data_IF_259075757828
#
_entry.id   IF_259075757828
#
_cell.length_a   1.000
_cell.length_b   1.000
_cell.length_c   1.000
_cell.angle_alpha   90.00
_cell.angle_beta   90.00
_cell.angle_gamma   90.00
#
_symmetry.space_group_name_H-M   'P 1'
#
loop_
_entity.id
_entity.type
_entity.pdbx_description
1 polymer ?
#
# COMPACT_ATOMS: atom_id res chain seq x y z
N UNK A 1 -18.51 16.53 -8.09
CA UNK A 1 -17.86 16.19 -9.66
C UNK A 1 -16.77 15.48 -9.08
N UNK A 2 -15.69 14.81 -10.09
CA UNK A 2 -14.55 13.65 -9.75
C UNK A 2 -13.96 14.04 -8.85
N UNK A 3 -13.29 15.47 -8.12
CA UNK A 3 -12.79 15.23 -7.19
C UNK A 3 -13.41 15.27 -5.50
N UNK A 4 -14.67 16.00 -5.54
CA UNK A 4 -15.38 15.47 -4.48
C UNK A 4 -15.97 14.06 -4.54
N UNK A 5 -16.02 12.96 -5.73
CA UNK A 5 -16.22 11.76 -5.15
C UNK A 5 -15.04 11.21 -5.07
N UNK A 6 -13.36 11.30 -5.08
CA UNK A 6 -12.62 11.23 -4.73
C UNK A 6 -12.24 11.60 -3.80
N UNK A 7 -12.64 12.65 -3.22
CA UNK A 7 -12.52 12.79 -1.55
C UNK A 7 -13.23 11.90 -0.62
N UNK A 8 -14.76 12.06 -1.19
CA UNK A 8 -15.72 11.17 -0.62
C UNK A 8 -15.37 10.24 -0.35
N UNK A 9 -14.81 9.22 -1.11
CA UNK A 9 -14.38 7.59 -1.43
C UNK A 9 -13.21 7.30 -0.34
N UNK A 10 -12.05 8.28 -0.69
CA UNK A 10 -10.76 8.72 0.51
C UNK A 10 -11.66 8.42 1.86
N UNK A 11 -12.39 9.24 2.39
CA UNK A 11 -13.33 9.54 3.45
C UNK A 11 -13.95 7.98 3.94
N UNK A 12 -14.20 7.22 3.22
CA UNK A 12 -14.77 6.29 3.40
C UNK A 12 -13.40 5.29 4.13
N UNK A 13 -12.80 5.03 3.08
CA UNK A 13 -11.67 4.14 2.67
C UNK A 13 -10.99 4.04 4.62
N UNK A 14 -10.56 5.57 4.72
CA UNK A 14 -9.83 6.20 5.96
C UNK A 14 -10.84 5.72 7.16
N UNK A 15 -12.21 6.16 7.40
CA UNK A 15 -12.57 5.80 8.81
C UNK A 15 -12.96 4.39 8.65
N UNK A 16 -13.59 3.47 7.54
CA UNK A 16 -14.28 2.25 7.64
C UNK A 16 -13.24 1.53 8.02
N UNK A 17 -12.12 1.67 6.72
CA UNK A 17 -11.19 0.07 6.76
C UNK A 17 -9.41 0.92 7.73
N UNK A 18 -9.09 1.80 6.79
CA UNK A 18 -7.73 2.54 7.74
C UNK A 18 -7.60 2.45 9.33
N UNK A 19 -8.81 2.84 9.81
CA UNK A 19 -9.17 3.30 11.63
C UNK A 19 -9.26 2.05 12.06
N UNK A 20 -9.65 1.01 11.55
CA UNK A 20 -10.12 -0.04 12.21
C UNK A 20 -8.83 -0.93 12.04
N UNK A 21 -7.58 -0.85 10.54
CA UNK A 21 -7.42 -2.12 10.42
C UNK A 21 -5.88 -1.26 10.63
N UNK A 22 -5.21 -0.55 10.90
CA UNK A 22 -3.97 0.04 10.64
C UNK A 22 -3.93 0.90 11.94
N UNK A 23 -3.31 0.61 13.55
CA UNK A 23 -2.57 0.86 14.61
C UNK A 23 -2.51 2.41 14.47
N UNK A 24 -1.62 2.99 13.72
CA UNK A 24 -0.68 4.54 13.22
C UNK A 24 -1.31 5.14 12.23
N UNK A 25 -2.58 5.10 11.99
CA UNK A 25 -3.32 5.88 10.86
C UNK A 25 -3.02 7.33 10.97
N UNK A 26 -3.29 8.17 12.19
CA UNK A 26 -2.58 9.31 11.71
C UNK A 26 -1.24 9.73 11.09
N UNK A 27 -0.37 8.86 11.42
CA UNK A 27 1.32 8.87 10.85
C UNK A 27 1.06 8.72 9.84
N UNK A 28 0.11 7.31 8.97
CA UNK A 28 0.35 6.87 7.94
C UNK A 28 -0.66 8.48 6.94
N UNK A 29 -1.34 9.04 7.06
CA UNK A 29 -2.11 10.26 6.35
C UNK A 29 -1.28 11.53 6.27
N UNK A 30 -0.57 11.40 7.57
CA UNK A 30 0.98 12.95 8.23
C UNK A 30 2.19 12.60 6.37
N UNK A 31 2.72 10.95 6.69
CA UNK A 31 3.56 11.07 5.75
C UNK A 31 3.28 10.44 4.08
N UNK A 32 1.98 10.57 3.82
CA UNK A 32 1.39 10.29 2.56
C UNK A 32 1.64 11.97 1.74
N UNK A 33 1.06 12.71 3.04
CA UNK A 33 1.03 14.16 2.49
C UNK A 33 2.31 15.05 2.28
N UNK A 34 3.52 14.03 2.61
CA UNK A 34 4.98 14.87 1.90
C UNK A 34 4.81 14.42 0.19
N UNK A 35 4.07 13.29 -0.19
CA UNK A 35 4.03 13.22 -1.49
C UNK A 35 3.72 14.28 -2.75
N UNK A 36 2.44 15.12 -1.83
CA UNK A 36 1.99 16.11 -2.46
C UNK A 36 3.82 17.56 -2.62
N UNK A 37 4.57 17.21 -1.83
CA UNK A 37 5.66 18.31 -1.84
C UNK A 37 6.59 17.98 -2.71
N UNK A 38 6.92 16.69 -3.16
CA UNK A 38 7.79 16.39 -4.62
C UNK A 38 8.06 17.33 -5.76
N UNK A 39 8.91 16.73 -6.16
CA UNK A 39 9.44 17.54 -7.72
C UNK A 39 8.51 17.33 -8.39
N UNK A 40 7.22 18.04 -9.03
CA UNK A 40 6.31 18.09 -9.74
C UNK A 40 6.52 17.12 -11.27
N UNK A 41 8.04 17.57 -11.68
CA UNK A 41 7.88 17.33 -12.98
C UNK A 41 8.12 15.44 -12.67
N UNK A 42 8.80 15.15 -11.78
CA UNK A 42 9.02 13.39 -11.67
C UNK A 42 7.45 12.86 -11.50
N UNK A 43 6.93 14.22 -10.61
CA UNK A 43 5.24 13.32 -10.12
C UNK A 43 4.74 13.23 -11.66
N UNK A 44 4.56 14.50 -12.30
CA UNK A 44 3.97 14.33 -13.92
C UNK A 44 4.42 12.70 -14.55
N UNK A 45 5.94 12.37 -14.50
CA UNK A 45 6.60 11.93 -15.52
C UNK A 45 6.08 10.18 -14.60
N UNK A 46 5.98 10.40 -13.29
CA UNK A 46 4.97 8.86 -13.13
C UNK A 46 3.71 8.23 -13.05
N UNK A 47 2.51 9.77 -13.16
CA UNK A 47 1.32 9.55 -13.38
C UNK A 47 1.28 9.41 -14.68
N UNK A 48 2.59 9.97 -15.68
CA UNK A 48 2.42 9.51 -17.29
C UNK A 48 2.50 8.21 -17.65
N UNK A 49 3.80 7.70 -16.75
CA UNK A 49 4.14 6.36 -16.83
C UNK A 49 3.47 5.44 -16.79
N UNK A 50 2.47 5.70 -15.61
CA UNK A 50 1.61 4.67 -15.28
C UNK A 50 0.24 4.67 -16.05
N UNK A 51 -0.40 5.71 -16.53
CA UNK A 51 -1.22 6.10 -17.03
C UNK A 51 -0.92 5.57 -18.92
N UNK A 52 0.57 5.43 -19.21
CA UNK A 52 0.68 4.96 -20.66
C UNK A 52 0.78 3.31 -20.79
N UNK A 53 0.84 2.20 -19.07
CA UNK A 53 1.31 1.15 -19.63
C UNK A 53 -0.48 0.23 -18.78
N UNK A 54 -0.71 -0.66 -19.93
CA UNK A 54 -1.91 -1.43 -19.79
C UNK A 54 -1.78 -2.45 -18.59
N UNK A 55 -2.69 -2.20 -17.67
CA UNK A 55 -2.74 -3.23 -16.00
C UNK A 55 -2.19 -1.71 -14.94
N UNK A 56 -1.18 -0.94 -14.74
CA UNK A 56 -1.08 0.45 -14.17
C UNK A 56 -1.25 1.69 -14.41
N UNK A 57 -2.61 1.54 -15.30
CA UNK A 57 -3.24 3.00 -15.40
C UNK A 57 -4.13 3.34 -14.06
N UNK A 58 -4.07 4.33 -13.28
CA UNK A 58 -4.13 4.89 -12.25
C UNK A 58 -5.59 4.00 -11.76
N UNK A 59 -6.82 4.14 -12.58
CA UNK A 59 -8.11 3.24 -12.46
C UNK A 59 -7.89 2.02 -12.43
N UNK A 60 -7.31 1.51 -13.34
CA UNK A 60 -6.93 -0.31 -12.93
C UNK A 60 -6.09 -0.57 -11.50
N UNK A 61 -5.46 0.51 -11.36
CA UNK A 61 -4.48 0.25 -9.58
C UNK A 61 -5.89 0.43 -8.82
N UNK A 62 -6.59 1.35 -9.17
CA UNK A 62 -7.97 1.64 -8.17
C UNK A 62 -8.88 0.35 -8.12
N UNK A 63 -8.94 -0.36 -9.01
CA UNK A 63 -9.70 -1.19 -9.51
C UNK A 63 -9.57 -2.46 -8.63
N UNK A 64 -8.32 -2.82 -8.81
CA UNK A 64 -7.65 -3.93 -8.10
C UNK A 64 -7.73 -3.80 -6.52
N UNK A 65 -7.33 -2.51 -6.25
CA UNK A 65 -7.29 -2.59 -4.34
C UNK A 65 -9.16 -2.65 -4.25
N UNK A 66 -9.47 -2.35 -4.89
CA UNK A 66 -11.22 -2.52 -4.66
C UNK A 66 -11.44 -4.05 -4.66
N UNK A 67 -11.63 -4.37 -5.73
CA UNK A 67 -11.27 -5.87 -5.64
C UNK A 67 -10.68 -6.63 -4.41
N UNK A 68 -9.63 -6.43 -4.02
CA UNK A 68 -8.84 -6.63 -2.62
C UNK A 68 -9.62 -6.20 -1.58
N UNK A 69 -10.59 -5.10 -1.57
CA UNK A 69 -11.81 -4.93 -0.35
C UNK A 69 -12.29 -5.79 -0.38
N UNK A 70 -13.08 -6.54 -1.34
CA UNK A 70 -14.35 -6.91 -1.61
C UNK A 70 -13.90 -8.16 -0.80
N UNK A 71 -12.77 -8.74 -1.43
CA UNK A 71 -12.60 -10.08 -0.91
C UNK A 71 -11.89 -10.33 0.67
N UNK A 72 -11.26 -9.23 0.94
CA UNK A 72 -10.88 -8.78 2.44
C UNK A 72 -12.38 -9.26 3.02
N UNK A 73 -13.59 -8.30 2.93
CA UNK A 73 -14.76 -8.19 3.62
C UNK A 73 -15.51 -9.73 3.55
N UNK A 74 -15.20 -10.58 2.44
CA UNK A 74 -15.92 -11.74 2.36
C UNK A 74 -14.96 -12.80 3.83
N UNK A 75 -13.68 -12.78 3.89
CA UNK A 75 -13.01 -13.45 5.03
C UNK A 75 -12.62 -12.43 6.24
N UNK A 76 -12.91 -11.43 6.60
CA UNK A 76 -12.46 -10.25 7.15
C UNK A 76 -12.83 -11.21 8.94
N UNK A 77 -13.68 -11.87 8.99
CA UNK A 77 -14.01 -12.84 10.36
C UNK A 77 -13.24 -13.44 10.77
N UNK A 78 -12.18 -14.37 9.34
CA UNK A 78 -11.77 -15.18 9.90
C UNK A 78 -10.42 -14.77 10.06
N UNK A 79 -9.97 -13.61 10.14
CA UNK A 79 -8.61 -12.64 10.19
C UNK A 79 -8.60 -11.82 11.49
N UNK A 80 -9.71 -12.18 12.33
CA UNK A 80 -9.83 -11.38 13.24
C UNK A 80 -8.48 -11.93 14.15
N UNK A 81 -8.27 -13.36 14.61
CA UNK A 81 -7.15 -13.36 15.47
C UNK A 81 -6.18 -12.78 15.04
N UNK A 82 -5.45 -13.21 13.77
CA UNK A 82 -4.39 -12.41 13.17
C UNK A 82 -4.09 -10.34 13.43
N UNK A 83 -5.52 -10.28 13.13
CA UNK A 83 -5.08 -8.38 13.75
C UNK A 83 -5.21 -8.54 14.90
N UNK A 84 -6.12 -9.38 15.84
CA UNK A 84 -5.74 -9.26 17.25
C UNK A 84 -4.32 -9.04 17.57
N UNK A 85 -3.06 -10.25 17.22
CA UNK A 85 -2.37 -9.89 17.33
C UNK A 85 -1.11 -8.85 17.21
N UNK A 86 -1.62 -7.96 16.74
CA UNK A 86 -1.21 -6.64 16.56
C UNK A 86 -1.04 -5.65 17.42
N UNK A 87 -1.84 -5.88 18.35
CA UNK A 87 -2.58 -5.22 19.75
C UNK A 87 -1.96 -5.89 20.87
N UNK A 88 -1.11 -7.36 20.94
CA UNK A 88 -0.72 -7.63 22.00
C UNK A 88 0.31 -6.68 22.20
N UNK A 89 0.65 -6.35 23.88
CA UNK A 89 1.77 -5.94 23.80
C UNK A 89 3.12 -6.51 24.03
N UNK A 90 3.51 -7.72 23.95
CA UNK A 90 4.28 -7.69 23.66
C UNK A 90 4.33 -8.94 22.14
N UNK A 91 5.31 -8.29 21.55
CA UNK A 91 5.42 -8.96 20.22
C UNK A 91 6.00 -10.79 19.97
N UNK A 92 6.52 -10.97 20.96
CA UNK A 92 6.11 -12.16 21.33
C UNK A 92 5.17 -13.57 21.04
N UNK A 93 4.72 -13.62 19.85
CA UNK A 93 3.10 -14.56 20.26
C UNK A 93 4.04 -16.09 19.57
N UNK A 94 3.67 -16.84 20.16
CA UNK A 94 4.16 -18.44 20.19
C UNK A 94 3.26 -19.20 19.22
N UNK A 95 3.55 -18.96 18.03
CA UNK A 95 2.74 -19.74 17.00
C UNK A 95 2.29 -21.02 17.07
N UNK A 96 3.33 -21.54 17.51
CA UNK A 96 3.65 -23.42 18.19
C UNK A 96 1.99 -23.38 18.86
N UNK A 97 2.35 -22.58 20.21
CA UNK A 97 1.45 -23.18 21.13
C UNK A 97 -0.46 -22.26 21.34
N UNK A 98 -0.53 -21.59 20.45
CA UNK A 98 -1.21 -20.44 19.57
C UNK A 98 -1.74 -20.57 18.25
N UNK A 99 -2.94 -20.96 18.60
CA UNK A 99 -3.89 -21.25 16.86
C UNK A 99 -5.30 -20.22 16.83
N UNK A 100 -5.44 -20.71 15.61
CA UNK A 100 -7.07 -19.81 14.96
C UNK A 100 -7.88 -20.35 15.56
N UNK A 101 -9.39 -20.33 15.68
CA UNK A 101 -9.98 -21.34 16.05
C UNK A 101 -11.39 -20.23 14.77
N UNK A 102 -11.24 -19.52 14.25
CA UNK A 102 -12.27 -18.85 13.12
C UNK A 102 -11.97 -19.19 11.65
N UNK A 103 -10.98 -19.66 11.46
CA UNK A 103 -10.87 -20.33 10.15
C UNK A 103 -9.95 -21.14 9.69
N UNK A 104 -9.68 -21.80 8.38
CA UNK A 104 -8.83 -22.92 8.17
C UNK A 104 -8.31 -22.40 6.90
N UNK A 105 -7.02 -23.55 6.61
CA UNK A 105 -6.32 -23.13 5.63
C UNK A 105 -6.75 -22.96 4.27
N UNK A 106 -7.84 -24.05 3.80
CA UNK A 106 -8.37 -23.93 2.52
C UNK A 106 -9.54 -22.70 2.49
N UNK A 107 -10.09 -22.17 3.40
CA UNK A 107 -10.74 -20.66 3.61
C UNK A 107 -10.64 -19.32 3.62
N UNK A 108 -8.62 -19.37 3.47
CA UNK A 108 -8.01 -18.25 3.32
C UNK A 108 -7.45 -18.47 2.23
N UNK A 109 -6.75 -19.89 1.59
CA UNK A 109 -4.96 -19.83 0.60
C UNK A 109 -5.38 -18.92 -1.08
N UNK A 110 -7.11 -18.55 -1.03
CA UNK A 110 -7.21 -18.14 -2.18
C UNK A 110 -6.96 -16.55 -2.18
N UNK A 111 -7.84 -15.89 -0.95
CA UNK A 111 -7.56 -14.52 -0.44
C UNK A 111 -5.95 -14.12 -0.56
N UNK A 112 -5.03 -15.32 0.34
CA UNK A 112 -3.66 -14.82 0.45
C UNK A 112 -3.06 -14.95 -1.23
N UNK A 113 -3.37 -15.60 -1.79
CA UNK A 113 -3.08 -15.93 -3.44
C UNK A 113 -2.92 -14.50 -4.10
N UNK A 114 -4.65 -13.83 -3.64
CA UNK A 114 -5.00 -12.63 -4.85
C UNK A 114 -4.54 -11.10 -4.11
N UNK A 115 -4.26 -11.49 -2.60
CA UNK A 115 -3.69 -10.51 -2.18
C UNK A 115 -1.84 -10.10 -2.58
N UNK A 116 -1.09 -11.26 -2.48
CA UNK A 116 0.37 -11.36 -2.87
C UNK A 116 0.35 -10.63 -4.21
N UNK A 117 -0.95 -10.95 -5.39
CA UNK A 117 -0.49 -10.80 -6.64
C UNK A 117 -1.17 -9.26 -6.58
N UNK A 118 -2.32 -8.94 -6.03
CA UNK A 118 -2.19 -7.38 -6.08
C UNK A 118 -1.17 -6.50 -5.62
N UNK A 119 -0.51 -6.94 -4.29
CA UNK A 119 0.15 -6.49 -4.07
C UNK A 119 1.76 -5.86 -5.05
N UNK A 120 1.78 -7.43 -5.48
CA UNK A 120 2.98 -7.19 -6.28
C UNK A 120 2.96 -6.56 -7.42
N UNK A 121 1.90 -6.49 -8.48
CA UNK A 121 1.52 -4.95 -8.93
C UNK A 121 1.32 -3.74 -8.53
N UNK A 122 0.74 -3.38 -7.32
CA UNK A 122 0.55 -2.18 -6.57
C UNK A 122 2.31 -1.17 -6.17
N UNK A 123 3.38 -2.71 -6.09
CA UNK A 123 4.06 -2.31 -5.73
C UNK A 123 5.36 -1.25 -6.89
N UNK A 124 4.77 -0.98 -7.82
CA UNK A 124 5.32 -0.24 -8.69
C UNK A 124 5.30 1.58 -8.19
N UNK A 125 4.17 1.82 -7.34
CA UNK A 125 4.23 2.80 -6.84
C UNK A 125 5.57 3.19 -5.50
N UNK A 126 5.10 2.46 -4.38
CA UNK A 126 5.91 2.73 -3.65
C UNK A 126 7.90 2.62 -3.87
N UNK A 127 8.13 2.04 -5.15
CA UNK A 127 9.05 2.25 -5.50
C UNK A 127 9.76 3.00 -6.31
N UNK A 128 8.54 3.50 -7.44
CA UNK A 128 8.58 4.89 -8.04
C UNK A 128 9.17 6.00 -7.06
N UNK A 129 8.12 6.34 -5.82
CA UNK A 129 7.99 7.05 -4.78
C UNK A 129 9.72 7.35 -4.20
N UNK A 130 10.24 5.89 -3.86
CA UNK A 130 11.30 6.23 -3.60
C UNK A 130 12.86 6.21 -4.22
N UNK A 131 12.78 5.98 -5.86
CA UNK A 131 13.02 6.70 -6.67
C UNK A 131 12.89 8.17 -6.61
N UNK A 132 11.88 8.48 -6.83
CA UNK A 132 12.08 10.20 -6.54
C UNK A 132 12.71 10.69 -5.37
N UNK A 133 12.70 9.90 -4.17
CA UNK A 133 12.83 10.51 -3.18
C UNK A 133 14.08 10.61 -3.05
N UNK A 134 14.90 9.66 -3.18
CA UNK A 134 16.38 9.24 -2.68
C UNK A 134 17.34 9.73 -4.10
N UNK A 135 16.86 9.45 -4.90
CA UNK A 135 17.68 9.57 -6.24
C UNK A 135 17.23 10.96 -7.65
N UNK A 136 15.68 11.12 -7.74
CA UNK A 136 15.28 12.38 -7.42
C UNK A 136 14.95 11.90 -9.58
N UNK A 137 14.52 10.77 -9.63
CA UNK A 137 14.39 10.11 -11.12
C UNK A 137 13.50 9.10 -11.04
N UNK A 138 12.38 9.05 -11.19
CA UNK A 138 11.41 7.97 -11.38
C UNK A 138 12.11 6.11 -11.84
N UNK A 139 13.37 6.13 -12.75
CA UNK A 139 14.01 5.72 -13.66
C UNK A 139 15.00 4.82 -13.09
N UNK A 140 15.82 6.26 -11.90
CA UNK A 140 16.86 5.23 -11.29
C UNK A 140 16.54 4.63 -9.85
N UNK A 141 16.74 3.36 -10.21
CA UNK A 141 16.28 1.88 -9.35
C UNK A 141 17.49 2.07 -8.54
N UNK A 142 16.71 1.19 -7.74
CA UNK A 142 17.82 0.80 -6.36
C UNK A 142 18.77 -0.23 -7.10
N UNK A 143 20.30 -0.65 -7.14
CA UNK A 143 20.98 -1.70 -7.86
C UNK A 143 20.82 -3.05 -7.37
N UNK A 144 19.41 -3.27 -6.64
CA UNK A 144 20.00 -4.87 -6.10
C UNK A 144 19.48 -5.71 -7.37
N UNK A 145 19.05 -5.66 -8.27
CA UNK A 145 18.79 -6.99 -9.69
C UNK A 145 19.72 -5.96 -10.60
N UNK A 146 20.63 -6.85 -11.06
CA UNK A 146 21.72 -6.18 -12.21
C UNK A 146 21.22 -5.79 -13.78
N UNK A 147 20.06 -5.97 -13.67
CA UNK A 147 19.57 -6.06 -14.87
C UNK A 147 18.06 -4.98 -15.10
N UNK A 148 17.70 -4.39 -13.69
CA UNK A 148 16.92 -3.68 -14.00
C UNK A 148 16.95 -2.25 -13.30
N UNK A 149 17.02 -1.36 -14.34
CA UNK A 149 17.61 0.39 -14.94
C UNK A 149 16.71 1.06 -14.50
N UNK A 150 15.15 0.50 -14.82
CA UNK A 150 14.08 1.07 -15.08
C UNK A 150 12.75 0.63 -14.63
N UNK A 151 11.83 1.89 -14.44
CA UNK A 151 10.44 0.84 -14.01
C UNK A 151 9.84 0.04 -14.63
N UNK A 152 10.02 0.54 -16.42
CA UNK A 152 9.98 -0.35 -17.63
C UNK A 152 10.57 -1.73 -17.15
N UNK A 153 11.89 -1.41 -16.89
CA UNK A 153 12.42 -3.34 -16.62
C UNK A 153 11.62 -3.70 -15.41
N UNK A 154 10.95 -3.12 -14.30
CA UNK A 154 10.61 -3.41 -12.93
C UNK A 154 9.26 -4.43 -13.34
N UNK A 155 8.62 -3.52 -14.36
CA UNK A 155 7.05 -4.08 -14.94
C UNK A 155 7.15 -5.16 -15.13
N UNK A 156 8.33 -6.30 -16.20
CA UNK A 156 8.88 -7.20 -16.49
C UNK A 156 8.92 -8.31 -15.92
N UNK A 157 9.02 -7.66 -14.28
CA UNK A 157 9.67 -8.64 -13.07
C UNK A 157 8.39 -9.63 -12.74
N UNK A 158 9.30 -10.71 -12.36
CA UNK A 158 8.00 -12.06 -11.64
C UNK A 158 7.95 -11.15 -10.39
N UNK A 159 6.44 -11.15 -9.69
CA UNK A 159 5.86 -10.53 -8.96
C UNK A 159 7.12 -11.26 -7.46
N UNK A 160 7.52 -12.34 -7.48
CA UNK A 160 8.36 -12.30 -6.15
C UNK A 160 9.95 -11.59 -6.51
N UNK A 161 10.13 -11.60 -7.81
CA UNK A 161 11.08 -10.77 -7.82
C UNK A 161 11.33 -9.09 -7.66
N UNK A 162 9.91 -8.74 -7.99
CA UNK A 162 9.50 -7.03 -7.46
C UNK A 162 9.61 -7.08 -6.01
N UNK A 163 9.55 -8.01 -5.04
CA UNK A 163 9.58 -7.90 -3.75
C UNK A 163 11.10 -8.17 -3.11
N UNK A 164 12.11 -8.13 -3.93
CA UNK A 164 13.46 -7.91 -3.71
C UNK A 164 13.36 -6.09 -3.38
N UNK A 165 13.16 -5.64 -4.24
CA UNK A 165 12.71 -4.14 -3.59
C UNK A 165 12.11 -3.72 -2.64
N UNK A 166 11.43 -4.77 -1.68
CA UNK A 166 11.06 -3.86 -0.46
C UNK A 166 11.96 -3.85 0.37
N UNK A 167 12.75 -2.53 0.35
CA UNK A 167 13.80 -2.41 1.34
C UNK A 167 13.64 -1.66 2.43
N UNK A 168 13.72 -1.96 3.71
CA UNK A 168 13.63 -1.21 5.27
C UNK A 168 13.96 -0.29 5.42
N UNK A 169 15.23 0.54 4.60
CA UNK A 169 15.94 1.21 4.76
C UNK A 169 15.39 2.64 3.54
N UNK A 170 14.61 2.75 2.97
CA UNK A 170 13.85 3.39 1.85
C UNK A 170 12.41 3.46 2.37
N UNK A 171 12.00 4.72 2.54
CA UNK A 171 10.75 5.39 3.14
C UNK A 171 9.26 4.67 2.99
N UNK A 172 8.93 4.57 1.35
CA UNK A 172 7.78 4.06 0.97
C UNK A 172 7.94 2.64 0.64
N UNK A 173 8.86 1.78 0.98
CA UNK A 173 8.36 0.75 0.72
C UNK A 173 8.87 0.47 2.68
N UNK A 174 9.87 0.79 3.32
CA UNK A 174 9.59 0.10 4.77
C UNK A 174 8.54 0.76 5.35
N UNK A 175 8.35 1.71 5.28
CA UNK A 175 6.93 2.30 6.19
C UNK A 175 5.57 0.96 5.75
N UNK A 176 5.21 0.24 4.57
CA UNK A 176 4.70 -0.64 4.17
C UNK A 176 4.67 -2.06 5.58
N UNK A 177 6.00 -1.84 5.77
CA UNK A 177 6.60 -2.90 6.73
C UNK A 177 5.55 -4.72 6.31
N UNK A 178 5.77 -4.60 4.67
CA UNK A 178 5.41 -6.08 3.77
C UNK A 178 5.79 -7.20 4.13
N UNK A 179 5.36 -8.27 4.72
CA UNK A 179 5.71 -9.59 5.04
C UNK A 179 5.27 -10.93 3.93
N UNK A 180 6.14 -11.38 3.39
CA UNK A 180 5.77 -11.65 1.61
C UNK A 180 6.66 -13.04 1.48
N UNK A 181 5.91 -14.47 1.58
CA UNK A 181 6.75 -15.64 1.18
C UNK A 181 6.47 -16.12 -0.12
N UNK A 182 7.19 -15.98 -0.47
CA UNK A 182 7.29 -16.28 -2.24
C UNK A 182 7.00 -17.75 -2.63
N UNK A 183 7.90 -18.17 -1.54
CA UNK A 183 8.00 -19.80 -1.91
C UNK A 183 6.52 -20.53 -1.25
N UNK A 184 6.04 -19.95 -0.05
CA UNK A 184 4.62 -20.91 0.13
C UNK A 184 3.66 -20.35 -0.63
N UNK A 185 3.41 -19.00 -1.22
CA UNK A 185 2.38 -18.66 -2.19
C UNK A 185 2.73 -19.53 -3.96
N UNK A 186 3.84 -19.99 -3.80
CA UNK A 186 4.11 -20.48 -5.55
C UNK A 186 3.93 -22.42 -4.95
N UNK A 187 4.24 -22.50 -3.82
CA UNK A 187 3.87 -23.97 -3.34
C UNK A 187 2.20 -24.20 -3.76
N UNK A 188 1.48 -23.16 -2.99
CA UNK A 188 -0.17 -23.47 -2.48
C UNK A 188 -0.57 -23.04 -4.68
N UNK A 189 -0.13 -22.10 -5.03
CA UNK A 189 -0.21 -21.82 -6.40
C UNK A 189 0.39 -23.44 -7.73
N UNK A 190 1.15 -24.40 -7.30
CA UNK A 190 1.53 -25.33 -7.20
C UNK A 190 0.65 -26.76 -6.57
N UNK A 191 -0.01 -26.25 -5.74
CA UNK A 191 -1.08 -27.91 -4.94
C UNK A 191 0.01 -28.84 -4.50
N UNK A 192 1.81 -27.96 -3.92
CA UNK A 192 2.70 -28.87 -2.99
C UNK A 192 2.51 -28.64 -1.78
N UNK A 193 0.96 -28.73 -1.51
CA UNK A 193 1.08 -28.12 0.52
C UNK A 193 -0.06 -29.02 0.74
N UNK A 194 0.40 -28.98 2.07
CA UNK A 194 -0.49 -30.04 3.10
C UNK A 194 -0.87 -29.50 4.25
N UNK A 195 -1.92 -29.77 4.40
CA UNK A 195 -2.64 -28.89 5.88
C UNK A 195 -3.12 -29.58 6.95
N UNK A 196 -2.37 -30.01 8.28
CA UNK A 196 -2.99 -30.88 9.44
C UNK A 196 -3.76 -30.09 10.23
N UNK A 197 -5.16 -30.13 10.23
CA UNK A 197 -6.34 -29.46 10.98
C UNK A 197 -6.28 -29.34 12.29
N UNK A 198 -5.68 -30.71 13.22
CA UNK A 198 -4.96 -30.90 14.39
C UNK A 198 -4.20 -29.98 15.20
N UNK A 199 -2.93 -29.58 13.95
CA UNK A 199 -1.97 -28.95 14.74
C UNK A 199 -2.16 -28.07 14.07
N UNK A 200 -2.46 -27.27 13.07
CA UNK A 200 -3.01 -26.12 12.30
C UNK A 200 -1.49 -25.91 11.51
N UNK A 201 -0.97 -26.85 11.14
CA UNK A 201 0.32 -26.88 10.74
C UNK A 201 0.44 -27.37 8.80
N UNK A 202 0.96 -26.00 8.34
CA UNK A 202 0.74 -26.05 6.62
C UNK A 202 2.42 -26.81 6.36
N UNK A 203 2.16 -27.43 5.55
CA UNK A 203 3.46 -28.29 5.53
C UNK A 203 3.59 -27.77 3.58
N UNK A 204 4.52 -27.58 3.01
CA UNK A 204 4.67 -27.05 1.71
C UNK A 204 6.27 -27.11 1.58
N UNK A 205 6.38 -27.38 -0.32
CA UNK A 205 7.35 -27.48 -0.80
C UNK A 205 8.36 -26.53 -1.65
N UNK A 206 9.57 -25.82 -0.68
CA UNK A 206 9.60 -24.52 -1.39
C UNK A 206 10.31 -24.50 -2.57
N UNK A 207 10.54 -25.44 -2.85
CA UNK A 207 11.20 -25.69 -4.58
C UNK A 207 10.46 -27.05 -5.11
N UNK A 208 10.31 -26.80 -6.39
CA UNK A 208 9.44 -27.73 -6.97
C UNK A 208 10.72 -29.06 -7.55
N UNK A 209 11.61 -28.24 -7.99
CA UNK A 209 13.24 -29.14 -8.63
C UNK A 209 13.66 -30.34 -7.27
N UNK A 210 13.27 -29.81 -5.84
CA UNK A 210 13.89 -30.49 -4.96
C UNK A 210 12.97 -30.75 -3.93
N UNK A 211 12.11 -31.76 -4.25
CA UNK A 211 10.99 -32.01 -3.45
C UNK A 211 10.99 -33.08 -1.83
N UNK A 212 12.29 -33.66 -1.52
CA UNK A 212 12.86 -33.77 -0.42
C UNK A 212 13.06 -32.93 0.58
N UNK A 213 13.11 -31.87 0.35
CA UNK A 213 13.39 -30.32 1.53
C UNK A 213 11.57 -30.09 1.42
N UNK A 214 11.03 -30.17 2.45
CA UNK A 214 9.45 -29.31 3.03
C UNK A 214 9.67 -28.58 4.14
N UNK A 215 9.26 -27.36 3.76
CA UNK A 215 9.05 -26.57 5.31
C UNK A 215 7.86 -26.29 6.22
N UNK A 216 7.51 -25.83 7.00
CA UNK A 216 6.33 -25.68 7.50
C UNK A 216 6.03 -24.10 8.37
N UNK A 217 4.87 -24.02 8.28
CA UNK A 217 4.07 -22.58 8.64
C UNK A 217 3.20 -23.05 9.29
N UNK A 218 2.61 -22.36 10.82
CA UNK A 218 1.71 -22.42 11.22
C UNK A 218 0.04 -21.71 10.65
N UNK A 219 -0.90 -21.86 11.17
CA UNK A 219 -2.06 -21.32 10.19
C UNK A 219 -1.87 -19.73 11.08
N UNK A 220 -2.13 -19.49 11.86
CA UNK A 220 -2.16 -17.91 12.65
C UNK A 220 -0.63 -17.33 11.70
N UNK A 221 0.19 -17.93 11.67
CA UNK A 221 1.25 -17.34 10.82
C UNK A 221 0.93 -16.70 9.50
N UNK A 222 0.14 -17.77 8.51
CA UNK A 222 -0.25 -17.78 7.60
C UNK A 222 -1.51 -16.49 7.20
N UNK A 223 -2.35 -16.63 8.14
CA UNK A 223 -2.89 -15.53 8.43
C UNK A 223 -2.65 -14.26 8.33
N UNK A 224 -1.46 -13.73 9.71
CA UNK A 224 -0.72 -12.84 9.69
C UNK A 224 0.25 -12.10 8.47
N UNK A 225 1.20 -13.27 7.79
CA UNK A 225 1.32 -12.66 6.43
C UNK A 225 0.24 -12.44 5.35
N UNK A 226 -0.76 -12.56 5.67
CA UNK A 226 -1.64 -12.59 4.64
C UNK A 226 -2.79 -10.95 4.97
N UNK A 227 -2.63 -10.85 6.55
CA UNK A 227 -3.17 -9.32 6.93
C UNK A 227 -2.23 -8.28 6.71
N UNK A 228 -0.46 -9.07 6.94
CA UNK A 228 0.43 -7.67 6.44
C UNK A 228 0.78 -7.16 5.43
N UNK A 229 0.53 -8.35 3.96
CA UNK A 229 0.47 -7.88 2.64
C UNK A 229 -1.11 -6.87 2.40
N UNK A 230 -2.21 -7.01 2.87
CA UNK A 230 -3.25 -6.36 2.72
C UNK A 230 -2.91 -5.02 3.61
N UNK A 231 -2.54 -4.99 4.59
CA UNK A 231 -2.49 -3.93 5.41
C UNK A 231 -1.28 -2.85 4.58
N UNK A 232 -0.48 -4.03 3.77
CA UNK A 232 0.09 -2.82 2.49
C UNK A 232 -0.19 -2.20 1.52
N UNK A 233 -1.23 -3.18 1.01
CA UNK A 233 -2.55 -2.34 -0.12
C UNK A 233 -3.36 -1.28 0.16
N UNK A 234 -3.83 -1.56 1.87
CA UNK A 234 -4.30 -0.44 2.51
C UNK A 234 -3.39 1.26 2.23
N UNK A 235 -1.84 0.80 2.73
CA UNK A 235 -1.14 1.71 2.52
C UNK A 235 -0.27 2.63 1.22
N UNK A 236 -0.76 1.33 0.30
CA UNK A 236 -0.26 1.85 -0.69
C UNK A 236 -1.89 2.64 -1.73
N UNK A 237 -3.14 2.58 -1.09
CA UNK A 237 -3.97 2.85 -1.53
C UNK A 237 -3.97 4.37 -1.20
N UNK A 238 -3.28 4.76 0.06
CA UNK A 238 -3.66 6.37 0.56
C UNK A 238 -2.18 6.63 -0.83
N UNK A 239 -1.15 6.19 -1.45
CA UNK A 239 -0.30 6.76 -1.96
C UNK A 239 -1.07 6.63 -3.31
N UNK A 240 -1.79 6.24 -3.31
CA UNK A 240 -2.49 5.83 -4.63
C UNK A 240 -3.64 7.36 -5.17
N UNK A 241 -4.19 7.25 -3.70
CA UNK A 241 -4.86 8.74 -3.51
C UNK A 241 -4.17 9.92 -3.86
N UNK A 242 -2.84 10.07 -3.34
CA UNK A 242 -2.33 11.42 -3.53
C UNK A 242 -1.74 11.53 -5.39
N UNK A 243 -1.68 10.35 -5.53
CA UNK A 243 -1.46 10.07 -7.25
C UNK A 243 -2.55 11.00 -7.70
N UNK A 244 -3.78 10.33 -7.65
CA UNK A 244 -4.68 10.73 -8.27
C UNK A 244 -5.23 12.02 -7.82
N UNK A 245 -5.16 12.20 -6.77
CA UNK A 245 -4.98 14.16 -6.26
C UNK A 245 -4.33 15.30 -7.18
N UNK A 246 -2.90 14.56 -7.38
CA UNK A 246 -2.12 15.18 -8.30
C UNK A 246 -2.22 15.56 -9.67
N UNK A 247 -3.09 14.24 -9.89
CA UNK A 247 -3.44 14.38 -11.33
C UNK A 247 -4.47 14.92 -12.03
N UNK A 248 -5.45 15.14 -11.24
CA UNK A 248 -6.70 15.93 -10.96
C UNK A 248 -6.07 17.27 -11.06
N UNK A 249 -4.95 17.81 -10.01
CA UNK A 249 -4.51 19.12 -10.01
C UNK A 249 -3.91 19.56 -11.79
N UNK A 250 -2.95 18.19 -12.27
CA UNK A 250 -2.59 18.84 -13.58
C UNK A 250 -3.04 18.99 -14.52
N UNK A 251 -4.39 18.26 -14.45
CA UNK A 251 -5.16 18.85 -15.59
C UNK A 251 -6.13 19.85 -15.37
N UNK A 252 -5.91 20.09 -14.04
CA UNK A 252 -6.71 21.88 -14.11
C UNK A 252 -7.97 21.55 -13.79
N UNK A 253 -8.65 19.97 -13.18
CA UNK A 253 -9.52 19.65 -12.46
C UNK A 253 -9.89 19.88 -10.65
N UNK A 254 -8.61 20.73 -10.44
CA UNK A 254 -8.55 20.88 -8.92
C UNK A 254 -7.93 21.95 -8.88
N UNK A 255 -7.91 23.08 -8.05
CA UNK A 255 -7.34 24.30 -7.84
C UNK A 255 -6.02 24.00 -6.74
N UNK A 256 -4.59 24.07 -7.75
CA UNK A 256 -3.71 24.34 -6.65
C UNK A 256 -3.24 25.70 -5.38
N UNK A 257 -3.85 24.68 -4.62
CA UNK A 257 -4.64 25.36 -3.22
C UNK A 257 -3.05 25.18 -2.24
N UNK A 258 -1.83 24.45 -2.70
CA UNK A 258 -0.57 24.36 -1.88
C UNK A 258 0.61 25.35 -2.43
N UNK A 259 -0.29 25.61 -3.80
CA UNK A 259 0.94 27.03 -4.24
C UNK A 259 0.21 28.22 -4.51
N UNK A 260 -0.49 28.37 -3.59
CA UNK A 260 -1.23 29.46 -3.28
C UNK A 260 -0.74 30.22 -1.81
N UNK A 261 -0.75 29.18 -0.93
CA UNK A 261 -0.48 29.40 0.37
C UNK A 261 1.05 29.74 0.52
N UNK A 262 2.06 29.29 -0.76
CA UNK A 262 3.68 29.18 0.13
C UNK A 262 4.02 30.67 -0.58
N UNK A 263 2.81 30.94 -1.32
CA UNK A 263 3.16 32.97 -1.97
C UNK A 263 2.58 33.60 -0.82
N UNK A 264 1.91 33.11 0.00
CA UNK A 264 1.47 34.56 0.93
C UNK A 264 2.01 35.33 1.68
N UNK A 265 1.81 36.28 1.52
CA UNK A 265 3.11 36.82 3.23
C UNK A 265 2.97 36.05 4.38
N UNK A 266 4.50 36.30 4.76
CA UNK A 266 4.94 35.64 6.39
C UNK A 266 3.89 36.11 7.52
N UNK A 267 3.63 37.61 7.48
CA UNK A 267 2.59 37.96 8.10
C UNK A 267 1.08 38.41 7.27
N UNK A 268 0.44 38.17 7.52
CA UNK A 268 -1.10 38.67 7.10
C UNK A 268 -2.06 38.96 8.65
N UNK A 269 -2.16 40.52 8.72
CA UNK A 269 -2.89 41.31 9.89
C UNK A 269 -4.41 40.38 9.65
N UNK A 270 -5.16 39.89 10.87
CA UNK A 270 -6.52 39.78 11.02
C UNK A 270 -7.45 40.52 10.40
N UNK A 271 -7.54 41.98 10.06
CA UNK A 271 -8.50 42.56 9.67
C UNK A 271 -7.96 42.90 7.86
N UNK A 272 -6.94 41.73 7.41
CA UNK A 272 -6.77 42.28 5.88
C UNK A 272 -7.38 41.17 5.07
N UNK A 273 -7.77 41.55 3.63
CA UNK A 273 -8.41 40.67 2.63
C UNK A 273 -7.14 39.53 2.98
N UNK A 274 -8.56 38.03 2.84
CA UNK A 274 -7.53 37.18 2.73
C UNK A 274 -7.50 36.65 1.46
N UNK A 275 -5.71 36.18 1.64
CA UNK A 275 -4.92 36.06 0.35
C UNK A 275 -5.91 34.82 -0.48
N UNK A 276 -6.56 34.45 -0.04
CA UNK A 276 -7.52 33.04 -0.87
C UNK A 276 -8.35 33.89 -2.29
N UNK A 277 -8.52 35.20 -2.36
CA UNK A 277 -9.93 35.65 -3.17
C UNK A 277 -10.67 35.36 -2.87
N UNK A 278 -11.23 34.93 -1.24
CA UNK A 278 -12.61 35.01 -1.00
C UNK A 278 -13.31 36.06 -0.47
N UNK A 279 -12.76 37.61 -0.66
CA UNK A 279 -12.92 38.58 -0.15
C UNK A 279 -13.34 38.87 0.98
N UNK A 280 -13.23 37.85 2.07
CA UNK A 280 -13.67 37.48 3.72
C UNK A 280 -12.21 38.35 3.82
N UNK A 281 -12.52 38.91 5.04
CA UNK A 281 -11.15 39.19 6.05
C UNK A 281 -10.24 37.82 6.68
N UNK A 282 -9.36 37.96 6.75
CA UNK A 282 -8.24 36.66 6.81
C UNK A 282 -9.07 36.25 8.85
N UNK A 283 -9.08 36.89 9.39
CA UNK A 283 -9.49 36.32 11.02
C UNK A 283 -11.16 35.22 10.77
N UNK A 284 -11.89 35.67 9.24
CA UNK A 284 -12.84 35.19 8.94
C UNK A 284 -12.99 34.20 8.59
N UNK A 285 -11.71 33.60 7.69
CA UNK A 285 -11.16 32.64 6.78
C UNK A 285 -10.29 31.57 7.27
N UNK A 286 -9.26 32.40 6.66
CA UNK A 286 -7.77 31.19 7.19
C UNK A 286 -6.95 31.29 8.13
N UNK A 287 -7.80 32.64 9.07
CA UNK A 287 -7.20 33.06 10.44
C UNK A 287 -8.19 32.75 11.24
N UNK A 288 -9.13 31.70 11.17
CA UNK A 288 -10.21 31.59 12.17
C UNK A 288 -9.26 30.48 13.04
N UNK A 289 -9.14 30.93 14.76
CA UNK A 289 -8.34 29.84 15.91
C UNK A 289 -8.99 28.50 15.08
#
# INVERSE_FOLDING_TARGET
>A
DESETLRAVHMIEVHGLYSSLRKDILNDLSFSSGIMKMDSAQMKSLIDFLNSHDGFHLDKLQELIYKVYDEFMAVYQRLIPALAIQYCKDNSFDFEHEGSTTSSFDSLKQFYLDVYEALGNLMIIPIALNNIKYRSDINAMNPIEKNVNSLEDFIKLTKASRYHFCLDSEVYTGFLKILVNAKLRNAIGHNDVEYNSVDQLITYIPNPKDRTKKKTEYLLQFENEAMHMFQGILGISEFLYRLRELALMYDGKIPLMVQERANWPKKIGRNEPCPCGSGKKYKFCHGKP
#
